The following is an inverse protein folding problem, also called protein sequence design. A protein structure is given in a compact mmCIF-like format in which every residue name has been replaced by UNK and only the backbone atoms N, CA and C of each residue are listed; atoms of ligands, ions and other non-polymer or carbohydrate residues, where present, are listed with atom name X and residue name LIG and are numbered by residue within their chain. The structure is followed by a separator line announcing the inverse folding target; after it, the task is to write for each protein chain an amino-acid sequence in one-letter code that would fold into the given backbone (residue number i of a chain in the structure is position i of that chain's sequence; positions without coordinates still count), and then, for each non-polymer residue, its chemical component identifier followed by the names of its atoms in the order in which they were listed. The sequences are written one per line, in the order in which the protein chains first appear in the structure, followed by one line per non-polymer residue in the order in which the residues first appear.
data_IF_811085414680
#
_entry.id   IF_811085414680
#
_cell.length_a   1.000
_cell.length_b   1.000
_cell.length_c   1.000
_cell.angle_alpha   90.00
_cell.angle_beta   90.00
_cell.angle_gamma   90.00
#
_symmetry.space_group_name_H-M   'P 1'
#
loop_
_entity.id
_entity.type
_entity.pdbx_description
1 polymer ?
#
# COMPACT_ATOMS: atom_id res chain seq x y z
N UNK A 1 -6.83 8.94 -24.80
CA UNK A 1 -7.93 7.73 -23.79
C UNK A 1 -6.85 6.58 -23.79
N UNK A 2 -7.05 6.51 -22.29
CA UNK A 2 -5.91 5.09 -21.68
C UNK A 2 -6.73 3.74 -23.10
N UNK A 3 -6.41 3.32 -23.31
CA UNK A 3 -6.63 1.76 -23.93
C UNK A 3 -6.79 1.22 -22.44
N UNK A 4 -7.96 0.77 -22.13
CA UNK A 4 -8.35 -0.57 -21.09
C UNK A 4 -7.47 -1.56 -21.45
N UNK A 5 -6.80 -2.06 -20.83
CA UNK A 5 -6.04 -3.22 -20.69
C UNK A 5 -6.24 -3.92 -19.48
N UNK A 6 -6.91 -5.60 -20.31
CA UNK A 6 -6.83 -6.08 -21.22
C UNK A 6 -8.15 -5.32 -22.18
N UNK A 7 -8.16 -5.36 -23.23
CA UNK A 7 -9.38 -5.90 -24.56
C UNK A 7 -10.44 -5.99 -23.45
N UNK A 8 -11.56 -5.23 -23.68
CA UNK A 8 -13.35 -5.86 -23.52
C UNK A 8 -13.55 -6.81 -23.74
N UNK A 9 -13.16 -6.65 -25.07
CA UNK A 9 -13.47 -8.49 -26.20
C UNK A 9 -12.82 -9.59 -25.74
N UNK A 10 -11.63 -9.47 -24.60
CA UNK A 10 -10.99 -10.88 -24.42
C UNK A 10 -10.91 -10.89 -23.18
N UNK A 11 -11.50 -9.77 -22.21
CA UNK A 11 -12.13 -10.02 -20.64
C UNK A 11 -12.32 -11.77 -20.52
N UNK A 12 -11.34 -12.10 -19.77
CA UNK A 12 -11.79 -13.56 -19.10
C UNK A 12 -13.43 -13.21 -18.33
N UNK A 13 -13.98 -14.44 -17.61
CA UNK A 13 -15.18 -14.11 -16.81
C UNK A 13 -14.76 -14.32 -15.45
N UNK A 14 -13.96 -13.01 -14.66
CA UNK A 14 -13.17 -13.36 -13.43
C UNK A 14 -14.27 -13.19 -12.59
N UNK A 15 -15.31 -12.54 -12.63
CA UNK A 15 -16.29 -11.92 -11.56
C UNK A 15 -16.76 -13.02 -11.36
N UNK A 16 -17.06 -14.03 -11.49
CA UNK A 16 -17.31 -15.49 -10.22
C UNK A 16 -16.71 -16.40 -9.96
N UNK A 17 -15.12 -15.65 -10.05
CA UNK A 17 -14.04 -16.47 -9.20
C UNK A 17 -13.34 -15.61 -8.09
N UNK A 18 -14.05 -13.91 -8.13
CA UNK A 18 -13.33 -13.23 -6.98
C UNK A 18 -14.34 -13.57 -6.32
N UNK A 19 -14.07 -13.88 -4.98
CA UNK A 19 -14.81 -14.03 -3.70
C UNK A 19 -14.58 -12.96 -2.67
N UNK A 20 -15.50 -11.67 -2.40
CA UNK A 20 -15.11 -11.04 -1.61
C UNK A 20 -15.48 -11.38 0.22
N UNK A 21 -14.98 -10.96 1.35
CA UNK A 21 -15.38 -11.10 2.47
C UNK A 21 -14.48 -12.64 2.85
N UNK A 22 -13.67 -12.88 2.15
CA UNK A 22 -12.57 -13.78 2.26
C UNK A 22 -11.86 -13.96 3.05
N UNK A 23 -11.31 -13.66 4.31
CA UNK A 23 -10.01 -13.16 4.73
C UNK A 23 -9.43 -14.57 5.20
N UNK A 24 -8.51 -14.82 4.46
CA UNK A 24 -7.53 -15.74 4.23
C UNK A 24 -6.66 -15.87 6.06
N UNK A 25 -6.96 -16.49 6.64
CA UNK A 25 -5.93 -17.21 8.04
C UNK A 25 -4.97 -18.36 7.98
N UNK A 26 -5.27 -19.04 7.11
CA UNK A 26 -3.66 -20.15 7.15
C UNK A 26 -3.99 -20.40 5.61
N UNK A 27 -2.79 -21.05 5.23
CA UNK A 27 -2.12 -21.53 3.36
C UNK A 27 -1.21 -22.85 4.25
N UNK A 28 -1.78 -23.64 4.38
CA UNK A 28 -1.18 -24.97 4.44
C UNK A 28 -0.90 -26.01 2.69
N UNK A 29 0.25 -25.28 2.48
CA UNK A 29 1.06 -25.97 1.52
C UNK A 29 2.15 -26.90 1.68
N UNK A 30 2.00 -27.67 2.78
CA UNK A 30 3.04 -28.61 3.68
C UNK A 30 2.58 -30.29 2.37
N UNK A 31 1.04 -30.66 1.57
CA UNK A 31 0.84 -31.97 0.22
C UNK A 31 1.20 -30.93 -0.44
N UNK A 32 0.78 -32.16 -1.80
CA UNK A 32 0.88 -31.56 -3.11
C UNK A 32 -0.67 -30.96 -3.68
N UNK A 33 -1.36 -31.20 -2.67
CA UNK A 33 -2.50 -29.78 -2.77
C UNK A 33 -2.04 -28.88 -1.99
N UNK A 34 -2.41 -27.43 -2.15
CA UNK A 34 -2.67 -26.82 -0.80
C UNK A 34 -3.89 -26.55 -0.83
N UNK A 35 -4.39 -25.99 0.77
CA UNK A 35 -5.69 -25.89 1.37
C UNK A 35 -5.20 -24.45 1.70
N UNK A 36 -5.93 -23.63 1.71
CA UNK A 36 -6.72 -22.39 1.91
C UNK A 36 -7.54 -22.19 2.96
N UNK A 37 -7.47 -22.13 4.33
CA UNK A 37 -8.55 -21.64 5.25
C UNK A 37 -8.99 -20.20 5.39
N UNK A 38 -10.26 -19.73 5.44
CA UNK A 38 -10.93 -18.45 5.64
C UNK A 38 -11.67 -18.46 7.30
N UNK A 39 -10.97 -17.20 7.46
CA UNK A 39 -11.74 -17.09 8.93
C UNK A 39 -13.09 -17.32 9.24
N UNK A 40 -13.87 -17.19 8.42
CA UNK A 40 -15.94 -17.70 8.55
C UNK A 40 -15.87 -19.35 8.40
N UNK A 41 -14.50 -20.03 8.56
CA UNK A 41 -14.27 -21.61 7.91
C UNK A 41 -14.61 -21.99 6.86
N UNK A 42 -14.68 -21.17 6.05
CA UNK A 42 -14.40 -21.92 4.36
C UNK A 42 -13.10 -22.46 4.17
N UNK A 43 -12.85 -23.05 3.01
CA UNK A 43 -11.76 -23.58 2.53
C UNK A 43 -11.38 -23.88 1.31
N UNK A 44 -10.55 -23.87 0.63
CA UNK A 44 -9.79 -23.74 -0.95
C UNK A 44 -8.86 -24.50 -0.66
N UNK A 45 -9.20 -25.60 -2.21
CA UNK A 45 -8.28 -26.26 -2.50
C UNK A 45 -7.85 -26.51 -3.72
N UNK A 46 -6.24 -26.27 -4.09
CA UNK A 46 -5.78 -25.73 -5.35
C UNK A 46 -4.30 -26.57 -5.62
N UNK A 47 -3.66 -26.61 -6.46
CA UNK A 47 -2.05 -27.40 -7.11
C UNK A 47 -0.87 -26.50 -6.94
N UNK A 48 -1.78 -24.95 -7.02
CA UNK A 48 -0.61 -23.85 -6.76
C UNK A 48 -1.68 -22.77 -5.94
N UNK A 49 -0.84 -22.13 -4.99
CA UNK A 49 -1.33 -20.32 -4.51
C UNK A 49 -0.04 -19.41 -4.91
N UNK A 50 -0.92 -18.52 -5.33
CA UNK A 50 -0.10 -17.35 -5.61
C UNK A 50 -0.85 -16.06 -4.46
N UNK A 51 0.37 -15.70 -3.40
CA UNK A 51 -0.06 -14.61 -2.79
C UNK A 51 0.21 -13.22 -2.94
N UNK A 52 -0.59 -12.58 -2.37
CA UNK A 52 -0.28 -11.14 -3.22
C UNK A 52 -1.00 -10.24 -2.28
N UNK A 53 -0.78 -10.48 -0.82
CA UNK A 53 -1.20 -9.75 0.53
C UNK A 53 0.20 -8.67 0.55
N UNK A 54 -0.08 -7.28 0.94
CA UNK A 54 0.83 -6.40 1.63
C UNK A 54 2.03 -7.05 2.27
N UNK A 55 3.01 -6.50 1.96
CA UNK A 55 4.31 -6.41 2.77
C UNK A 55 4.12 -6.45 4.19
N UNK A 56 2.99 -5.40 4.89
CA UNK A 56 2.87 -4.96 6.04
C UNK A 56 1.83 -6.09 6.77
N UNK A 57 0.98 -6.91 5.93
CA UNK A 57 0.66 -7.81 6.43
C UNK A 57 1.33 -9.17 6.21
N UNK A 58 2.13 -9.16 5.44
CA UNK A 58 3.11 -10.53 5.67
C UNK A 58 4.07 -10.46 7.05
N UNK A 59 4.39 -9.15 7.55
CA UNK A 59 5.34 -8.49 8.44
C UNK A 59 4.92 -9.10 9.66
N UNK A 60 3.75 -8.98 9.50
CA UNK A 60 2.55 -9.12 10.95
C UNK A 60 2.18 -10.79 10.98
N UNK A 61 1.86 -11.34 9.78
CA UNK A 61 1.12 -12.55 10.12
C UNK A 61 1.90 -14.01 9.20
N UNK A 62 2.98 -13.58 8.57
CA UNK A 62 3.29 -14.48 8.46
C UNK A 62 4.21 -16.06 8.79
N UNK A 63 4.04 -15.92 10.38
CA UNK A 63 4.40 -16.74 11.53
C UNK A 63 2.61 -17.60 11.85
N UNK A 64 1.86 -17.30 11.36
CA UNK A 64 0.81 -17.88 11.55
C UNK A 64 -0.17 -18.15 10.13
N UNK A 65 0.11 -17.57 9.13
CA UNK A 65 -0.12 -17.67 7.90
C UNK A 65 0.02 -18.81 6.86
N UNK A 66 1.33 -19.37 7.37
CA UNK A 66 1.98 -20.53 6.16
C UNK A 66 1.64 -21.71 6.98
N UNK A 67 1.03 -22.60 6.43
CA UNK A 67 1.90 -24.06 7.24
C UNK A 67 2.51 -24.65 5.86
N UNK A 68 3.41 -25.44 6.18
CA UNK A 68 4.97 -25.09 7.14
C UNK A 68 4.92 -23.39 6.95
N UNK A 69 6.30 -23.15 7.93
CA UNK A 69 6.43 -21.85 7.73
C UNK A 69 7.39 -21.65 6.61
N UNK A 70 7.41 -20.15 6.02
CA UNK A 70 8.41 -20.07 4.84
C UNK A 70 9.56 -20.07 5.10
N UNK A 71 10.50 -20.26 3.72
CA UNK A 71 12.04 -20.45 4.09
C UNK A 71 12.77 -19.16 5.07
N UNK A 72 13.38 -19.40 5.68
CA UNK A 72 14.49 -18.67 6.87
C UNK A 72 14.88 -17.53 5.71
N UNK A 73 15.26 -17.16 4.25
CA UNK A 73 15.31 -16.76 3.51
C UNK A 73 13.84 -15.43 2.91
N UNK A 74 13.11 -16.18 2.90
CA UNK A 74 11.70 -15.66 2.41
C UNK A 74 11.63 -14.59 3.90
N UNK A 75 11.60 -15.52 4.99
CA UNK A 75 11.31 -14.59 6.04
C UNK A 75 12.35 -13.61 6.43
N UNK A 76 13.73 -13.64 6.39
CA UNK A 76 14.60 -12.53 6.26
C UNK A 76 13.68 -11.15 5.83
N UNK A 77 13.90 -11.38 4.02
CA UNK A 77 13.29 -10.71 3.04
C UNK A 77 12.12 -9.63 3.92
N UNK A 78 10.93 -10.51 4.20
CA UNK A 78 9.68 -9.95 5.13
C UNK A 78 10.19 -9.13 5.93
N UNK A 79 10.99 -9.56 7.13
CA UNK A 79 11.05 -8.63 8.06
C UNK A 79 11.68 -7.45 7.96
N UNK A 80 12.95 -7.59 7.26
CA UNK A 80 13.70 -6.46 6.96
C UNK A 80 13.89 -5.79 5.58
N UNK A 81 12.99 -6.05 4.87
CA UNK A 81 12.64 -4.86 3.93
C UNK A 81 12.09 -4.09 4.45
N UNK A 82 12.22 -2.40 4.20
CA UNK A 82 11.63 -1.68 4.73
C UNK A 82 9.75 -1.43 4.29
N UNK A 83 8.77 -0.86 4.99
CA UNK A 83 7.52 -1.41 4.91
C UNK A 83 6.70 0.04 5.30
N UNK A 84 6.83 1.11 4.19
CA UNK A 84 6.58 2.42 4.91
C UNK A 84 5.16 2.97 4.55
N UNK A 85 4.57 3.91 5.39
CA UNK A 85 2.99 4.78 5.18
C UNK A 85 2.71 6.15 4.69
N UNK A 86 2.28 6.31 3.68
CA UNK A 86 1.58 7.21 3.39
C UNK A 86 0.32 7.43 2.93
N UNK A 87 -0.54 8.74 3.63
CA UNK A 87 -1.76 8.94 2.80
C UNK A 87 -1.80 10.05 2.54
N UNK A 88 -3.13 9.92 1.92
CA UNK A 88 -3.79 11.50 1.39
C UNK A 88 -5.04 12.13 1.76
N UNK A 89 -4.89 12.88 1.87
CA UNK A 89 -6.24 14.05 2.53
C UNK A 89 -6.17 14.75 0.91
N UNK A 90 -8.13 14.42 0.89
CA UNK A 90 -8.46 15.57 -0.15
C UNK A 90 -9.78 16.47 0.59
N UNK A 91 -9.62 17.67 0.13
CA UNK A 91 -10.62 18.86 0.88
C UNK A 91 -11.24 19.25 -0.56
N UNK A 92 -12.44 19.23 -0.46
CA UNK A 92 -13.62 19.86 -1.61
C UNK A 92 -14.18 21.32 -1.09
N UNK A 93 -13.88 22.42 -2.15
CA UNK A 93 -14.55 23.54 -2.28
C UNK A 93 -15.98 23.52 -3.08
N UNK A 94 -16.28 25.10 -2.64
CA UNK A 94 -16.70 25.31 -3.50
C UNK A 94 -16.73 25.87 -4.71
N UNK A 95 -15.58 26.33 -5.00
CA UNK A 95 -14.87 27.07 -6.16
C UNK A 95 -13.34 26.41 -6.20
N UNK A 96 -13.05 26.49 -7.74
CA UNK A 96 -11.54 26.39 -7.58
C UNK A 96 -10.62 26.97 -6.25
N UNK A 97 -10.08 26.17 -5.31
CA UNK A 97 -8.91 27.19 -4.41
C UNK A 97 -7.89 27.51 -4.77
N UNK A 98 -7.09 26.35 -5.70
CA UNK A 98 -6.00 27.35 -6.16
C UNK A 98 -6.24 28.38 -7.63
N UNK A 99 -5.61 29.49 -7.45
CA UNK A 99 -5.69 29.79 -9.02
C UNK A 99 -4.78 29.23 -10.21
N UNK A 100 -5.44 29.90 -11.12
CA UNK A 100 -4.99 28.71 -12.43
C UNK A 100 -3.52 29.32 -12.64
N UNK A 101 -2.45 30.24 -12.47
CA UNK A 101 -1.39 30.55 -12.04
C UNK A 101 -0.55 30.29 -11.37
N UNK A 102 -0.95 29.14 -10.33
CA UNK A 102 -0.46 28.91 -9.56
C UNK A 102 0.40 27.12 -9.71
N UNK A 103 1.25 26.75 -10.69
CA UNK A 103 1.49 25.77 -10.49
C UNK A 103 1.86 24.27 -9.53
N UNK A 104 0.71 22.95 -9.63
CA UNK A 104 0.61 22.52 -8.86
C UNK A 104 0.05 22.37 -7.79
N UNK A 105 -0.04 23.59 -7.06
CA UNK A 105 -0.37 24.31 -5.34
C UNK A 105 0.50 24.63 -4.63
N UNK A 106 0.39 24.58 -3.18
CA UNK A 106 0.74 25.55 -2.15
C UNK A 106 2.16 24.63 -1.38
N UNK A 107 3.47 25.03 -1.00
CA UNK A 107 4.64 24.15 -0.36
C UNK A 107 4.64 25.09 1.03
N UNK A 108 5.25 23.70 1.82
CA UNK A 108 5.31 24.77 3.45
C UNK A 108 6.62 24.80 3.54
N UNK A 109 7.55 25.82 3.72
CA UNK A 109 8.28 25.83 4.31
C UNK A 109 8.92 26.47 5.47
N UNK A 110 8.90 25.68 6.66
CA UNK A 110 9.39 25.68 8.41
C UNK A 110 9.82 26.06 8.54
N UNK A 111 9.72 27.63 9.25
CA UNK A 111 11.18 27.72 10.49
C UNK A 111 11.46 26.51 11.43
N UNK A 112 12.81 26.65 12.15
CA UNK A 112 12.70 25.70 13.23
C UNK A 112 11.64 25.79 14.66
N UNK A 113 11.71 27.54 14.44
CA UNK A 113 10.52 27.51 15.71
C UNK A 113 9.06 27.40 15.38
N UNK A 114 8.63 27.67 14.35
CA UNK A 114 7.43 26.92 13.77
C UNK A 114 7.15 25.55 13.97
N UNK A 115 8.33 24.59 14.09
CA UNK A 115 8.04 22.78 14.24
C UNK A 115 8.11 22.48 15.43
N UNK A 116 9.16 23.59 16.45
CA UNK A 116 9.32 23.60 17.73
C UNK A 116 8.58 23.53 18.87
N UNK A 117 7.26 24.54 18.07
CA UNK A 117 5.62 25.10 18.31
C UNK A 117 5.09 23.74 18.75
N UNK A 118 5.02 23.04 17.31
CA UNK A 118 3.60 22.22 17.22
C UNK A 118 4.50 20.44 17.62
N UNK A 119 5.91 19.99 17.99
CA UNK A 119 6.05 19.04 18.88
C UNK A 119 5.17 18.46 20.05
N UNK A 120 4.76 17.20 20.10
CA UNK A 120 4.08 17.11 21.43
C UNK A 120 2.43 17.77 21.42
N UNK A 121 1.82 18.26 20.41
CA UNK A 121 0.82 18.79 20.18
C UNK A 121 -0.27 18.08 19.28
N UNK A 122 -1.34 18.28 19.21
CA UNK A 122 -2.28 17.83 18.93
C UNK A 122 -2.67 17.73 16.90
N UNK A 123 -1.43 18.64 16.92
CA UNK A 123 -0.96 19.63 15.30
C UNK A 123 0.26 18.46 14.88
N UNK A 124 1.20 18.09 15.84
CA UNK A 124 2.42 17.64 15.58
C UNK A 124 2.30 17.04 14.04
N UNK A 125 0.91 16.34 13.56
CA UNK A 125 1.04 15.72 12.39
C UNK A 125 1.40 16.40 10.80
N UNK A 126 1.02 17.45 10.87
CA UNK A 126 0.85 18.70 10.19
C UNK A 126 2.68 18.92 9.22
N UNK A 127 3.82 18.09 10.35
CA UNK A 127 4.76 18.68 10.29
C UNK A 127 5.43 17.77 9.32
N UNK A 128 4.66 16.23 8.83
CA UNK A 128 4.22 15.26 8.02
C UNK A 128 3.48 15.80 6.50
N UNK A 129 3.33 16.82 6.30
CA UNK A 129 2.69 17.81 5.07
C UNK A 129 3.56 18.67 4.62
N UNK A 130 4.24 18.72 3.50
CA UNK A 130 5.05 19.61 2.95
C UNK A 130 4.22 20.24 1.62
N UNK A 131 2.97 20.24 1.18
CA UNK A 131 2.43 21.12 0.74
C UNK A 131 0.42 20.25 0.60
N UNK A 132 0.10 21.17 0.12
CA UNK A 132 -1.61 20.73 -0.46
C UNK A 132 -1.31 21.28 -2.25
N UNK A 133 -1.93 20.10 -3.35
CA UNK A 133 -1.90 20.19 -4.28
C UNK A 133 -3.29 20.38 -5.11
N UNK A 134 -3.50 21.06 -6.24
CA UNK A 134 -4.64 21.03 -6.86
C UNK A 134 -4.62 19.73 -7.51
N UNK A 135 -5.57 19.19 -8.04
CA UNK A 135 -6.19 18.13 -8.69
C UNK A 135 -6.22 18.28 -10.40
N UNK A 136 -5.63 17.74 -11.02
CA UNK A 136 -6.11 18.55 -12.95
C UNK A 136 -6.94 18.29 -13.46
N UNK A 137 -7.36 17.75 -12.96
CA UNK A 137 -8.82 17.08 -13.39
C UNK A 137 -10.24 17.40 -12.79
N UNK A 138 -9.75 17.89 -11.67
CA UNK A 138 -10.71 18.40 -10.23
C UNK A 138 -10.41 19.87 -9.98
N UNK A 139 -10.39 20.88 -10.32
CA UNK A 139 -9.78 21.85 -9.55
C UNK A 139 -10.59 22.69 -8.39
N UNK A 140 -11.68 22.13 -8.13
CA UNK A 140 -11.90 22.13 -6.51
C UNK A 140 -11.58 21.52 -5.42
N UNK A 141 -10.91 20.31 -6.15
CA UNK A 141 -10.23 19.57 -4.72
C UNK A 141 -8.08 19.40 -4.67
N UNK A 142 -8.54 19.84 -3.55
CA UNK A 142 -7.49 19.91 -2.96
C UNK A 142 -6.74 18.97 -1.99
N UNK A 143 -5.20 18.26 -2.18
CA UNK A 143 -5.07 17.17 -2.05
C UNK A 143 -3.73 17.10 -1.16
N UNK A 144 -3.32 16.90 -0.03
CA UNK A 144 -2.52 16.91 0.85
C UNK A 144 -1.87 15.13 1.02
N UNK A 145 -0.60 14.67 1.41
CA UNK A 145 0.06 13.91 1.04
C UNK A 145 0.73 13.83 2.68
N UNK A 146 0.30 13.50 3.56
CA UNK A 146 0.90 13.23 5.47
C UNK A 146 1.56 11.90 5.43
N UNK A 147 3.18 11.90 6.17
CA UNK A 147 3.76 11.03 5.99
C UNK A 147 4.09 10.97 6.76
N UNK A 148 5.13 10.03 7.30
CA UNK A 148 6.56 9.76 8.43
C UNK A 148 5.71 9.30 9.95
N UNK A 149 6.23 9.50 11.03
CA UNK A 149 6.10 9.38 12.51
C UNK A 149 4.86 9.62 12.98
N UNK A 150 3.99 10.51 12.90
CA UNK A 150 2.77 10.78 13.28
C UNK A 150 1.78 11.11 12.34
N UNK A 151 1.78 10.10 11.36
CA UNK A 151 0.91 9.66 10.29
C UNK A 151 -0.17 8.90 11.31
N UNK A 152 -0.28 7.56 12.39
CA UNK A 152 -0.83 7.06 12.74
C UNK A 152 -2.07 8.09 13.40
N UNK A 153 -1.10 9.67 14.23
CA UNK A 153 -2.14 10.19 14.71
C UNK A 153 -2.86 10.92 13.95
N UNK A 154 -2.77 11.37 12.63
CA UNK A 154 -3.38 11.69 11.14
C UNK A 154 -4.85 10.75 11.37
N UNK A 155 -4.71 9.46 10.92
CA UNK A 155 -5.84 8.42 10.81
C UNK A 155 -6.54 8.30 11.98
N UNK A 156 -6.11 8.85 13.44
CA UNK A 156 -6.84 8.26 14.59
C UNK A 156 -8.13 10.07 14.96
N UNK A 157 -7.44 11.01 14.70
CA UNK A 157 -8.74 12.15 14.75
C UNK A 157 -9.77 11.95 13.84
N UNK A 158 -10.35 12.90 14.14
CA UNK A 158 -11.90 12.86 13.11
C UNK A 158 -11.49 13.98 12.00
N UNK A 159 -12.71 13.93 11.48
CA UNK A 159 -12.69 14.59 9.98
C UNK A 159 -12.43 16.06 9.97
N UNK A 160 -13.74 16.24 11.31
CA UNK A 160 -13.72 17.71 11.61
C UNK A 160 -12.43 18.51 11.63
N UNK A 161 -11.84 17.42 12.84
CA UNK A 161 -10.21 18.00 13.46
C UNK A 161 -9.50 18.51 12.02
N UNK A 162 -9.31 17.31 11.44
CA UNK A 162 -8.47 17.28 10.06
C UNK A 162 -8.75 18.29 9.23
N UNK A 163 -9.82 18.59 9.19
CA UNK A 163 -10.14 19.87 8.30
C UNK A 163 -9.75 21.41 9.28
N UNK A 164 -9.91 21.11 10.48
CA UNK A 164 -9.77 22.40 11.34
C UNK A 164 -8.14 22.18 11.07
N UNK A 165 -7.16 21.53 11.06
CA UNK A 165 -5.89 21.59 11.26
C UNK A 165 -5.32 21.91 10.04
N UNK A 166 -5.78 21.22 9.08
CA UNK A 166 -5.56 21.54 7.67
C UNK A 166 -5.26 23.29 6.76
N UNK A 167 -7.51 23.17 7.69
CA UNK A 167 -7.16 25.11 7.75
C UNK A 167 -6.37 26.04 8.14
N UNK A 168 -6.20 25.00 9.49
CA UNK A 168 -5.04 26.40 10.01
C UNK A 168 -3.71 26.17 9.37
N UNK A 169 -3.03 25.22 8.75
CA UNK A 169 -2.26 25.11 8.02
C UNK A 169 -1.95 26.35 6.51
N UNK A 170 -3.13 25.99 6.09
CA UNK A 170 -3.64 26.35 4.85
C UNK A 170 -3.58 27.99 5.23
N UNK A 171 -4.16 28.44 6.28
CA UNK A 171 -4.37 30.16 6.78
C UNK A 171 -3.06 30.67 7.13
N UNK A 172 -2.38 29.88 8.06
CA UNK A 172 -0.79 30.57 8.36
C UNK A 172 0.48 30.59 7.67
N UNK A 173 0.37 29.57 6.14
CA UNK A 173 1.13 29.75 5.23
C UNK A 173 0.45 30.70 4.26
N UNK A 174 -0.65 30.72 4.14
CA UNK A 174 -1.44 32.14 3.32
C UNK A 174 -1.38 33.37 3.42
N UNK A 175 -1.49 33.73 4.55
CA UNK A 175 -1.76 34.94 6.23
C UNK A 175 -2.70 35.76 5.73
N UNK A 176 -4.52 34.31 5.63
CA UNK A 176 -5.24 35.32 5.34
C UNK A 176 -6.16 34.12 5.41
N UNK A 177 -7.48 34.81 5.84
CA UNK A 177 -8.84 33.31 6.06
C UNK A 177 -9.18 32.68 4.69
N UNK A 178 -9.05 31.46 5.01
CA UNK A 178 -9.83 31.14 3.62
C UNK A 178 -11.15 30.28 3.61
N UNK A 179 -11.92 29.85 2.66
CA UNK A 179 -13.15 29.04 2.64
C UNK A 179 -13.01 28.11 3.29
N UNK A 180 -13.78 27.49 4.06
CA UNK A 180 -14.13 25.79 4.24
C UNK A 180 -14.40 25.13 3.33
N UNK A 181 -13.66 23.70 3.33
CA UNK A 181 -14.53 22.80 2.58
C UNK A 181 -15.55 22.24 2.45
N UNK A 182 -16.53 22.42 1.97
CA UNK A 182 -17.70 21.20 1.80
C UNK A 182 -17.55 19.95 1.92
N UNK A 183 -16.81 19.19 1.44
CA UNK A 183 -15.98 17.74 1.71
C UNK A 183 -15.01 17.17 1.93
N UNK A 184 -14.53 16.39 2.48
CA UNK A 184 -13.40 15.80 2.67
C UNK A 184 -13.44 14.25 2.49
N UNK A 185 -12.31 14.22 2.37
CA UNK A 185 -11.97 12.10 2.25
C UNK A 185 -10.14 12.31 2.68
N UNK A 186 -9.99 11.11 3.38
CA UNK A 186 -8.79 10.74 3.49
C UNK A 186 -8.49 9.13 3.32
N UNK A 187 -7.45 8.56 3.17
CA UNK A 187 -7.16 7.73 3.34
C UNK A 187 -6.87 6.63 4.50
N UNK A 188 -5.91 5.76 5.29
CA UNK A 188 -6.19 5.31 6.37
C UNK A 188 -4.76 3.73 6.36
N UNK A 189 -3.99 3.96 5.46
CA UNK A 189 -3.12 2.41 4.97
C UNK A 189 -2.38 1.69 6.07
N UNK A 190 -2.23 2.70 7.22
CA UNK A 190 -1.32 2.33 8.05
C UNK A 190 -2.41 1.49 9.42
N UNK A 191 -3.56 1.94 9.64
CA UNK A 191 -4.31 1.02 10.48
C UNK A 191 -5.13 0.07 10.07
N UNK A 192 -5.30 0.41 8.47
CA UNK A 192 -6.14 -0.76 7.90
C UNK A 192 -5.13 -2.32 8.07
N UNK A 193 -6.72 -3.17 8.98
CA UNK A 193 -5.45 -4.16 8.41
C UNK A 193 -5.36 -5.14 7.48
N UNK A 194 -5.23 -4.74 6.74
CA UNK A 194 -5.41 -5.92 5.46
C UNK A 194 -3.92 -5.35 4.58
N UNK A 195 -3.64 -4.10 4.86
CA UNK A 195 -2.41 -3.46 4.12
C UNK A 195 -1.57 -2.87 5.25
N UNK A 196 -1.29 -2.43 6.48
CA UNK A 196 -0.32 -2.33 7.61
C UNK A 196 0.77 -1.27 6.97
N UNK A 197 0.15 -0.17 6.24
CA UNK A 197 1.05 0.49 5.25
C UNK A 197 0.56 0.80 4.04
N UNK A 198 1.56 1.27 3.48
CA UNK A 198 1.32 2.21 1.36
C UNK A 198 2.20 0.74 0.91
N UNK A 199 3.60 0.96 0.83
CA UNK A 199 4.52 0.47 -0.01
C UNK A 199 5.97 0.19 0.69
N UNK A 200 6.59 -0.43 0.38
CA UNK A 200 7.61 -1.08 0.43
C UNK A 200 9.25 -0.05 -0.22
N UNK A 201 10.20 -0.45 0.48
CA UNK A 201 11.36 0.48 0.45
C UNK A 201 12.63 -0.04 1.11
N UNK A 202 14.00 -0.01 0.17
CA UNK A 202 14.73 -0.90 0.76
C UNK A 202 15.37 0.55 1.96
N UNK A 203 15.63 -0.21 2.91
CA UNK A 203 15.80 0.17 4.62
C UNK A 203 17.10 -0.11 4.28
N UNK A 204 17.33 0.56 5.69
CA UNK A 204 19.26 0.67 6.43
C UNK A 204 19.14 -1.43 7.05
N UNK A 205 18.30 -1.98 7.42
CA UNK A 205 17.88 -2.87 7.55
C UNK A 205 17.95 -4.00 6.11
N UNK A 206 17.63 -3.81 5.21
CA UNK A 206 17.54 -4.19 3.96
C UNK A 206 18.92 -4.57 3.92
N UNK A 207 19.96 -3.65 3.95
CA UNK A 207 21.32 -3.70 3.70
C UNK A 207 21.50 -4.49 4.22
N UNK A 208 21.71 -4.13 6.34
CA UNK A 208 22.54 -4.83 6.92
C UNK A 208 21.94 -6.37 6.93
N UNK A 209 20.98 -6.92 6.51
CA UNK A 209 20.35 -8.02 6.88
C UNK A 209 20.77 -8.93 5.32
N UNK A 210 21.38 -8.07 4.74
CA UNK A 210 21.91 -8.93 2.99
C UNK A 210 20.79 -9.12 2.38
N UNK A 211 19.78 -8.91 2.36
CA UNK A 211 17.88 -8.99 1.45
C UNK A 211 18.34 -8.50 0.19
N UNK A 212 18.17 -9.20 -0.57
CA UNK A 212 17.67 -9.20 -2.23
C UNK A 212 16.79 -8.39 -2.58
N UNK A 213 16.28 -7.11 -2.14
CA UNK A 213 14.82 -6.84 -2.08
C UNK A 213 14.20 -7.41 -3.91
N UNK A 214 12.85 -7.31 -3.46
CA UNK A 214 12.06 -7.80 -4.77
C UNK A 214 12.03 -9.67 -4.28
N UNK A 215 14.00 -9.79 -4.99
CA UNK A 215 14.00 -11.34 -5.21
C UNK A 215 13.74 -12.10 -3.98
N UNK A 216 14.29 -12.28 -3.25
CA UNK A 216 14.38 -12.77 -1.96
C UNK A 216 12.96 -13.47 -1.64
N UNK A 217 11.59 -12.43 -1.59
CA UNK A 217 10.60 -12.60 -1.17
C UNK A 217 9.68 -13.10 -2.80
N UNK A 218 10.22 -13.20 -3.86
CA UNK A 218 9.75 -13.46 -5.09
C UNK A 218 9.91 -15.04 -5.50
N UNK A 219 11.09 -15.41 -4.66
CA UNK A 219 11.65 -16.99 -4.66
C UNK A 219 10.15 -18.10 -5.01
N UNK A 220 10.33 -18.79 -6.02
CA UNK A 220 9.33 -19.75 -5.91
C UNK A 220 9.66 -20.86 -4.97
N UNK A 221 8.55 -21.64 -4.44
CA UNK A 221 8.31 -22.99 -3.99
C UNK A 221 8.09 -23.71 -4.45
N UNK A 222 8.92 -25.13 -4.28
CA UNK A 222 8.17 -26.22 -5.04
C UNK A 222 7.93 -27.26 -4.29
N UNK A 223 7.20 -28.30 -4.14
CA UNK A 223 6.66 -29.61 -3.44
C UNK A 223 8.06 -30.57 -3.85
N UNK A 224 8.11 -32.10 -3.77
CA UNK A 224 8.90 -32.83 -3.50
C UNK A 224 9.21 -33.03 -5.15
N UNK A 225 8.45 -33.18 -6.17
CA UNK A 225 8.08 -33.44 -7.44
C UNK A 225 8.52 -32.44 -8.58
N UNK A 226 8.80 -31.10 -7.87
CA UNK A 226 9.56 -30.43 -8.55
C UNK A 226 7.95 -29.27 -9.55
N UNK A 227 7.08 -29.60 -8.44
CA UNK A 227 5.79 -28.93 -8.81
C UNK A 227 5.82 -27.46 -8.00
N UNK A 228 5.68 -26.26 -8.45
CA UNK A 228 6.22 -24.72 -7.96
C UNK A 228 4.17 -24.61 -7.42
N UNK A 229 4.41 -24.68 -5.73
CA UNK A 229 3.61 -24.98 -5.05
C UNK A 229 2.93 -23.44 -4.64
N UNK A 230 3.82 -22.51 -4.10
CA UNK A 230 3.75 -21.51 -3.40
C UNK A 230 4.67 -20.53 -4.17
N UNK A 231 4.36 -19.59 -4.31
CA UNK A 231 4.49 -17.99 -5.60
C UNK A 231 4.19 -16.25 -4.04
N UNK A 232 4.79 -15.69 -4.00
CA UNK A 232 4.81 -14.42 -3.83
C UNK A 232 4.42 -13.36 -4.84
N UNK A 233 3.76 -12.62 -5.16
CA UNK A 233 3.44 -11.50 -5.82
C UNK A 233 3.06 -10.39 -5.18
N UNK A 234 3.17 -9.00 -6.05
CA UNK A 234 3.28 -7.88 -5.94
C UNK A 234 4.05 -6.82 -5.57
N UNK A 235 3.97 -5.57 -5.23
CA UNK A 235 4.90 -4.55 -5.47
C UNK A 235 6.22 -5.12 -5.03
N UNK A 236 6.07 -5.66 -3.62
CA UNK A 236 7.61 -6.02 -2.68
C UNK A 236 8.02 -6.73 -2.97
N UNK A 237 7.88 -7.48 -4.19
CA UNK A 237 8.34 -8.90 -4.34
C UNK A 237 9.01 -8.57 -6.31
N UNK A 238 8.67 -7.49 -6.93
CA UNK A 238 9.39 -6.87 -7.75
C UNK A 238 10.97 -5.93 -7.43
N UNK A 239 11.73 -7.08 -8.23
CA UNK A 239 13.05 -6.37 -7.89
C UNK A 239 13.39 -4.86 -8.63
N UNK A 240 13.25 -4.18 -9.29
CA UNK A 240 13.42 -2.92 -9.69
C UNK A 240 12.31 -1.97 -10.06
N UNK A 241 10.91 -2.41 -9.40
CA UNK A 241 10.00 -1.75 -9.40
C UNK A 241 9.03 -2.21 -8.18
N UNK A 242 9.50 -2.49 -7.52
CA UNK A 242 9.34 -1.97 -5.51
C UNK A 242 8.46 -0.85 -5.41
N UNK A 243 7.33 -1.01 -4.70
CA UNK A 243 6.68 0.60 -4.69
C UNK A 243 5.97 0.72 -5.80
N UNK A 244 5.92 0.43 -6.89
CA UNK A 244 4.88 1.03 -7.31
C UNK A 244 3.68 -0.20 -8.64
N UNK A 245 2.76 0.37 -8.77
CA UNK A 245 1.60 -0.64 -9.50
C UNK A 245 2.46 -1.47 -10.27
N UNK A 246 3.04 -1.03 -11.61
CA UNK A 246 3.49 -1.80 -12.58
C UNK A 246 4.23 -3.10 -12.32
N UNK A 247 5.48 -2.68 -11.51
CA UNK A 247 6.02 -3.82 -10.50
C UNK A 247 5.03 -5.12 -9.37
N UNK A 248 3.64 -4.27 -9.00
CA UNK A 248 2.52 -5.56 -9.19
C UNK A 248 2.12 -6.37 -10.02
N UNK A 249 2.12 -5.91 -11.31
CA UNK A 249 1.52 -6.18 -12.69
C UNK A 249 2.25 -7.02 -12.63
N UNK A 250 3.76 -6.69 -12.71
CA UNK A 250 4.85 -7.38 -13.65
C UNK A 250 5.27 -8.52 -12.96
N UNK A 251 4.93 -8.74 -11.43
CA UNK A 251 5.37 -9.70 -10.29
C UNK A 251 4.32 -10.59 -10.56
N UNK A 252 2.51 -10.40 -10.72
CA UNK A 252 1.50 -10.88 -11.05
C UNK A 252 1.99 -12.25 -12.61
N UNK A 253 2.40 -11.36 -13.23
CA UNK A 253 2.61 -11.95 -14.56
C UNK A 253 3.51 -12.83 -14.58
N UNK A 254 4.66 -12.60 -13.57
CA UNK A 254 5.75 -13.66 -13.41
C UNK A 254 5.27 -15.14 -12.71
N UNK A 255 4.80 -14.37 -11.51
CA UNK A 255 4.12 -15.81 -10.46
C UNK A 255 2.62 -17.02 -11.19
N UNK A 256 2.46 -16.04 -12.40
CA UNK A 256 1.33 -16.83 -13.12
C UNK A 256 2.16 -17.35 -14.35
N UNK A 257 3.45 -17.09 -15.16
CA UNK A 257 4.49 -17.93 -15.94
C UNK A 257 4.73 -18.55 -15.67
N UNK A 258 5.44 -18.77 -14.50
CA UNK A 258 6.22 -19.65 -13.73
C UNK A 258 4.77 -21.58 -13.44
N UNK A 259 3.41 -21.24 -13.23
CA UNK A 259 2.35 -22.34 -12.98
C UNK A 259 2.51 -22.05 -14.85
N UNK A 260 2.21 -21.28 -15.59
CA UNK A 260 1.88 -22.19 -16.87
C UNK A 260 3.10 -22.88 -17.62
N UNK A 261 4.06 -22.27 -17.41
CA UNK A 261 5.44 -22.80 -18.42
C UNK A 261 5.43 -24.67 -17.56
N UNK A 262 4.92 -24.77 -16.06
CA UNK A 262 5.41 -26.08 -15.50
C UNK A 262 3.77 -26.72 -16.32
N UNK A 263 2.57 -26.53 -16.60
CA UNK A 263 1.83 -27.22 -17.14
C UNK A 263 2.20 -27.68 -18.88
N UNK A 264 2.93 -26.45 -19.89
CA UNK A 264 3.29 -26.85 -20.81
C UNK A 264 4.69 -27.79 -21.12
N UNK A 265 5.22 -27.96 -20.09
CA UNK A 265 6.58 -28.74 -20.08
C UNK A 265 6.52 -29.99 -19.99
#
# INVERSE_FOLDING_TARGET
MWKKLPDPSKALPMDDKIQFNKEVTNIDWSASEVVVTCSDGSEYRADHVIVTVSLGFLKKHHKTLFTPQLPAKKINAIENTGFGAQDKISLEFEEPFVPNNVWGGYNFLWKKEDKDELIGTEREWLLGVTGFFAEDAQPNLLSAFPAGKNLKKFEEITDEQLIDDSMWLLEKFMGKTLPRPINMRRSQWLTNKYFLGSNSYGSMDTQAYNVTMGLDLAETLFDKSDKPILQIAGEASDEFNSGYVHGAVESGWRAAKIISNYYEA
#
